data_IF_042591075180
#
_entry.id   IF_042591075180
#
_cell.length_a   1.000
_cell.length_b   1.000
_cell.length_c   1.000
_cell.angle_alpha   90.00
_cell.angle_beta   90.00
_cell.angle_gamma   90.00
#
_symmetry.space_group_name_H-M   'P 1'
#
loop_
_entity.id
_entity.type
_entity.pdbx_description
1 polymer ?
#
# COMPACT_ATOMS: atom_id res chain seq x y z
N UNK A 1 -13.84 0.86 -2.28
CA UNK A 1 -12.99 0.98 -3.53
C UNK A 1 -12.05 0.08 -3.21
N UNK A 2 -11.19 -0.45 -4.02
CA UNK A 2 -10.59 -1.28 -4.48
C UNK A 2 -9.06 -0.63 -4.95
N UNK A 3 -8.03 -0.38 -3.88
CA UNK A 3 -7.15 0.44 -4.53
C UNK A 3 -5.73 -0.64 -4.40
N UNK A 4 -4.93 -0.81 -5.32
CA UNK A 4 -3.33 -0.95 -6.09
C UNK A 4 -2.51 -0.05 -5.12
N UNK A 5 -1.65 -0.81 -3.80
CA UNK A 5 -1.24 0.61 -3.48
C UNK A 5 0.41 -0.27 -3.54
N UNK A 6 1.18 0.77 -4.33
CA UNK A 6 2.40 0.48 -4.53
C UNK A 6 3.71 1.34 -3.31
N UNK A 7 3.88 0.18 -2.18
CA UNK A 7 4.66 1.13 -1.14
C UNK A 7 5.83 0.98 -1.35
N UNK A 8 6.68 0.34 -2.39
CA UNK A 8 7.94 0.86 -2.68
C UNK A 8 8.18 -0.51 -3.64
N UNK A 9 9.04 0.51 -4.63
CA UNK A 9 9.96 -0.19 -5.67
C UNK A 9 10.76 -0.92 -5.43
N UNK A 10 11.42 -0.80 -4.62
CA UNK A 10 12.65 -1.77 -3.92
C UNK A 10 11.79 -3.37 -3.60
N UNK A 11 13.27 -4.25 -4.41
CA UNK A 11 12.43 -5.85 -4.10
C UNK A 11 13.72 -6.42 -3.52
N UNK A 12 13.60 -7.50 -2.97
CA UNK A 12 14.92 -7.95 -2.05
C UNK A 12 15.34 -9.38 -2.98
N UNK A 13 14.34 -9.39 -4.33
CA UNK A 13 15.08 -10.59 -5.04
C UNK A 13 14.80 -9.60 -6.93
N UNK A 14 15.40 -10.65 -7.88
CA UNK A 14 15.83 -10.26 -9.15
C UNK A 14 15.29 -11.22 -10.12
N UNK A 15 13.65 -11.45 -9.81
CA UNK A 15 13.31 -12.50 -11.14
C UNK A 15 13.26 -11.92 -12.26
N UNK A 16 13.55 -13.01 -13.12
CA UNK A 16 13.83 -12.88 -14.54
C UNK A 16 12.84 -12.31 -15.72
N UNK A 17 12.10 -11.83 -15.23
CA UNK A 17 10.57 -12.09 -15.92
C UNK A 17 9.74 -10.77 -15.50
N UNK A 18 10.88 -10.35 -14.16
CA UNK A 18 9.86 -8.74 -13.98
C UNK A 18 10.23 -7.66 -14.31
N UNK A 19 9.52 -6.87 -14.81
CA UNK A 19 9.01 -5.70 -15.98
C UNK A 19 9.44 -4.12 -15.02
N UNK A 20 9.53 -4.47 -13.67
CA UNK A 20 9.63 -3.10 -12.81
C UNK A 20 11.18 -2.77 -12.73
N UNK A 21 11.49 -1.62 -12.80
CA UNK A 21 13.19 -0.79 -12.60
C UNK A 21 13.22 -0.76 -10.90
N UNK A 22 13.61 -1.93 -10.11
CA UNK A 22 14.00 -1.72 -8.73
C UNK A 22 14.96 -0.51 -8.61
N UNK A 23 14.34 0.13 -7.52
CA UNK A 23 15.07 1.82 -7.12
C UNK A 23 14.11 1.68 -5.41
N UNK A 24 15.02 3.08 -5.01
CA UNK A 24 14.82 2.95 -3.06
C UNK A 24 14.12 3.80 -3.58
N UNK A 25 12.60 3.70 -4.19
CA UNK A 25 11.39 4.46 -3.80
C UNK A 25 10.86 4.08 -2.94
N UNK A 26 9.96 4.69 -2.21
CA UNK A 26 9.29 3.92 -0.96
C UNK A 26 7.72 5.44 -1.32
N UNK A 27 6.63 4.47 -0.41
CA UNK A 27 5.60 5.19 -0.07
C UNK A 27 6.22 5.80 0.80
N UNK A 28 5.28 7.46 1.27
CA UNK A 28 4.82 8.37 2.43
C UNK A 28 4.16 7.41 3.54
N UNK A 29 3.88 7.74 4.62
CA UNK A 29 3.25 7.77 5.68
C UNK A 29 2.05 8.87 5.02
N UNK A 30 1.84 10.05 4.81
CA UNK A 30 0.82 10.77 4.41
C UNK A 30 0.22 10.50 2.90
N UNK A 31 1.21 9.82 2.50
CA UNK A 31 0.18 9.49 1.14
C UNK A 31 -0.67 7.97 1.21
N UNK A 32 0.12 7.19 1.66
CA UNK A 32 -0.92 6.20 2.45
C UNK A 32 -2.21 6.77 3.40
N UNK A 33 -1.79 7.49 4.11
CA UNK A 33 -3.07 7.62 5.03
C UNK A 33 -4.20 8.58 4.13
N UNK A 34 -3.82 9.21 2.89
CA UNK A 34 -4.75 9.97 1.75
C UNK A 34 -5.02 9.30 1.48
N UNK A 35 -4.51 7.59 0.47
CA UNK A 35 -5.16 7.09 -0.01
C UNK A 35 -6.04 6.20 0.15
N UNK A 36 -6.24 5.86 2.05
CA UNK A 36 -6.92 5.13 3.13
C UNK A 36 -8.36 6.34 2.64
N UNK A 37 -7.80 7.31 2.62
CA UNK A 37 -8.98 8.12 2.78
C UNK A 37 -9.71 8.01 1.51
N UNK A 38 -9.06 8.40 0.17
CA UNK A 38 -9.84 7.90 -0.66
C UNK A 38 -10.42 6.63 -0.64
N UNK A 39 -10.30 5.52 -0.30
CA UNK A 39 -10.88 4.31 -0.49
C UNK A 39 -12.10 4.54 0.21
N UNK A 40 -12.20 4.72 0.93
CA UNK A 40 -13.45 5.14 1.77
C UNK A 40 -14.14 6.45 1.76
N UNK A 41 -14.08 7.21 1.05
CA UNK A 41 -14.68 8.19 0.63
C UNK A 41 -16.06 8.20 -0.34
N UNK A 42 -16.45 6.71 -0.70
CA UNK A 42 -17.71 5.96 -1.29
C UNK A 42 -18.51 5.47 0.09
N UNK A 43 -17.56 5.05 1.08
CA UNK A 43 -18.52 4.24 1.49
C UNK A 43 -17.57 3.29 2.59
N UNK A 44 -18.07 2.67 3.82
CA UNK A 44 -17.28 1.93 4.84
C UNK A 44 -16.48 1.19 4.42
N UNK A 45 -16.76 0.01 3.03
CA UNK A 45 -16.51 -0.81 2.26
C UNK A 45 -14.96 -0.63 1.86
N UNK A 46 -14.02 -1.04 1.74
CA UNK A 46 -12.87 -1.01 0.76
C UNK A 46 -11.96 -2.07 0.80
N UNK A 47 -11.27 -2.51 -0.30
CA UNK A 47 -10.25 -3.76 -0.37
C UNK A 47 -8.95 -2.52 -0.81
N UNK A 48 -7.86 -3.63 -0.10
CA UNK A 48 -6.24 -3.31 -0.42
C UNK A 48 -5.74 -3.77 -1.38
N UNK A 49 -4.73 -3.73 -2.17
CA UNK A 49 -3.63 -4.66 -2.49
C UNK A 49 -2.64 -4.28 -2.33
N UNK A 50 -1.37 -4.60 -1.44
CA UNK A 50 -0.37 -4.01 -0.97
C UNK A 50 0.52 -4.94 -2.22
N UNK A 51 0.98 -3.78 -2.63
CA UNK A 51 1.96 -4.13 -4.34
C UNK A 51 3.26 -3.08 -4.15
N UNK A 52 4.11 -3.61 -5.52
CA UNK A 52 5.26 -2.52 -5.53
C UNK A 52 6.35 -3.88 -6.03
N UNK A 53 7.86 -3.29 -5.65
CA UNK A 53 8.24 -4.91 -5.28
C UNK A 53 8.32 -5.32 -4.63
N UNK A 54 8.97 -5.74 -3.48
CA UNK A 54 8.48 -6.83 -2.33
C UNK A 54 7.74 -5.44 -1.34
N UNK A 55 6.65 -5.42 -1.18
CA UNK A 55 5.98 -5.04 -0.19
C UNK A 55 6.20 -5.22 1.49
N UNK A 56 6.41 -6.48 2.23
CA UNK A 56 6.89 -6.74 3.44
C UNK A 56 7.95 -6.22 3.64
N UNK A 57 9.01 -5.54 2.69
CA UNK A 57 10.09 -4.45 3.24
C UNK A 57 9.37 -3.29 4.03
N UNK A 58 8.17 -2.90 3.35
CA UNK A 58 7.77 -1.65 4.56
C UNK A 58 6.65 -2.30 4.92
N UNK A 59 6.65 -3.50 6.03
CA UNK A 59 5.54 -3.99 6.56
C UNK A 59 5.22 -2.83 7.86
N UNK A 60 6.04 -2.27 8.04
CA UNK A 60 4.91 -1.06 9.19
C UNK A 60 3.92 -0.18 8.45
N UNK A 61 4.17 -0.15 7.61
CA UNK A 61 3.62 0.71 6.24
C UNK A 61 2.13 0.01 6.39
N UNK A 62 1.94 -1.29 6.00
CA UNK A 62 0.84 -2.67 5.48
C UNK A 62 0.48 -2.42 7.19
N UNK A 63 1.02 -2.11 8.57
CA UNK A 63 0.16 -2.49 9.82
C UNK A 63 -0.42 -1.19 9.66
N UNK A 64 0.40 0.61 9.25
CA UNK A 64 -0.21 1.41 9.54
C UNK A 64 -2.04 1.62 8.59
N UNK A 65 -1.80 0.92 7.42
CA UNK A 65 -2.91 0.95 6.32
C UNK A 65 -4.14 -0.20 7.16
N UNK A 66 -3.90 -1.56 8.01
CA UNK A 66 -4.58 -1.92 8.33
C UNK A 66 -5.43 -0.93 10.13
N UNK A 67 -4.65 -0.35 10.44
CA UNK A 67 -4.77 0.63 11.69
C UNK A 67 -5.76 1.09 11.50
N UNK A 68 -5.34 2.40 10.28
CA UNK A 68 -6.09 3.59 9.63
C UNK A 68 -7.51 3.12 9.32
N UNK A 69 -7.40 1.73 8.32
CA UNK A 69 -8.74 1.35 7.76
C UNK A 69 -9.35 0.67 8.65
N UNK A 70 -9.10 0.08 9.34
CA UNK A 70 -10.02 -0.60 10.74
C UNK A 70 -11.04 0.48 11.64
N UNK A 71 -10.31 1.67 11.72
CA UNK A 71 -10.86 3.11 12.34
C UNK A 71 -11.97 3.22 11.35
N UNK A 72 -11.64 4.00 9.89
CA UNK A 72 -12.57 3.92 8.93
C UNK A 72 -13.70 3.29 8.79
N UNK A 73 -13.21 1.67 8.70
CA UNK A 73 -14.85 0.90 8.26
C UNK A 73 -15.39 0.80 9.84
N UNK A 74 -15.31 1.54 10.57
CA UNK A 74 -16.23 1.60 11.86
C UNK A 74 -16.80 3.07 11.79
N UNK A 75 -16.85 3.88 11.18
CA UNK A 75 -17.32 5.03 10.96
C UNK A 75 -18.63 4.64 10.20
#
# INVERSE_FOLDING_TARGET
MNLTLHLTENCNMDCAYCTRVKQPVRMTEDVLDAACDLAFSQGNAAGFCFFGGEPLLELPLIERAIRRSKAKSAE
#
